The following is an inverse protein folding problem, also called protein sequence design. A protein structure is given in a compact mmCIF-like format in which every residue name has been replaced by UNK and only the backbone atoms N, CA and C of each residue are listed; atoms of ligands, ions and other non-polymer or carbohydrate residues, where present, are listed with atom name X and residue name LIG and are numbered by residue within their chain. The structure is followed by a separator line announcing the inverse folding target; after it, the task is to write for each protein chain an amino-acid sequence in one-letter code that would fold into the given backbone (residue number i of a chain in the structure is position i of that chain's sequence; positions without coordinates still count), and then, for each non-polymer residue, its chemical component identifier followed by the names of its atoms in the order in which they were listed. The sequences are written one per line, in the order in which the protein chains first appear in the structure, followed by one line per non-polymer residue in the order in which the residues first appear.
data_IF_561755312373
#
_entry.id   IF_561755312373
#
_cell.length_a   1.000
_cell.length_b   1.000
_cell.length_c   1.000
_cell.angle_alpha   90.00
_cell.angle_beta   90.00
_cell.angle_gamma   90.00
#
_symmetry.space_group_name_H-M   'P 1'
#
loop_
_entity.id
_entity.type
_entity.pdbx_description
1 polymer ?
#
# COMPACT_ATOMS: atom_id res chain seq x y z
N UNK A 1 -12.76 -20.82 -4.25
CA UNK A 1 -11.51 -21.32 -4.48
C UNK A 1 -10.75 -19.90 -4.80
N UNK A 2 -9.64 -19.25 -3.98
CA UNK A 2 -9.12 -18.54 -4.20
C UNK A 2 -8.24 -17.85 -5.43
N UNK A 3 -8.33 -17.33 -5.82
CA UNK A 3 -7.48 -16.96 -6.89
C UNK A 3 -5.82 -17.21 -7.25
N UNK A 4 -5.36 -17.75 -6.32
CA UNK A 4 -4.14 -17.64 -6.29
C UNK A 4 -3.04 -18.79 -5.36
N UNK A 5 -4.43 -19.68 -5.49
CA UNK A 5 -4.70 -20.92 -4.54
C UNK A 5 -3.35 -21.67 -5.31
N UNK A 6 -2.67 -22.65 -4.86
CA UNK A 6 -1.22 -23.34 -5.53
C UNK A 6 0.07 -22.44 -6.06
N UNK A 7 -0.02 -21.27 -6.32
CA UNK A 7 0.80 -20.30 -6.21
C UNK A 7 1.94 -19.69 -5.14
N UNK A 8 2.62 -20.15 -5.00
CA UNK A 8 3.94 -20.48 -4.19
C UNK A 8 5.18 -19.13 -4.49
N UNK A 9 4.96 -18.65 -3.46
CA UNK A 9 5.84 -16.75 -3.36
C UNK A 9 7.05 -16.88 -2.16
N UNK A 10 8.50 -17.14 -2.24
CA UNK A 10 9.08 -16.73 -1.48
C UNK A 10 9.59 -15.12 -1.59
N UNK A 11 10.02 -14.99 -0.26
CA UNK A 11 9.69 -13.14 0.16
C UNK A 11 10.67 -12.98 1.44
N UNK A 12 11.92 -12.38 0.86
CA UNK A 12 12.85 -11.76 1.07
C UNK A 12 12.58 -10.42 1.66
N UNK A 13 12.37 -9.98 2.58
CA UNK A 13 11.34 -8.56 2.94
C UNK A 13 11.26 -8.19 4.29
N UNK A 14 11.19 -7.13 4.12
CA UNK A 14 10.84 -6.30 5.90
C UNK A 14 10.61 -5.09 5.50
N UNK A 15 9.47 -4.34 7.02
CA UNK A 15 9.07 -3.41 7.35
C UNK A 15 7.99 -3.05 6.47
N UNK A 16 7.85 -2.23 5.42
CA UNK A 16 6.11 -1.55 5.19
C UNK A 16 6.15 -2.47 3.58
N UNK A 17 6.53 -1.74 2.68
CA UNK A 17 6.69 -2.04 1.36
C UNK A 17 6.31 -3.26 0.76
N UNK A 18 7.35 -3.93 0.85
CA UNK A 18 7.38 -5.43 -0.18
C UNK A 18 6.18 -6.50 0.75
N UNK A 19 6.64 -6.33 2.46
CA UNK A 19 5.34 -7.02 2.65
C UNK A 19 4.08 -6.77 2.92
N UNK A 20 3.51 -5.46 2.55
CA UNK A 20 2.55 -5.28 2.26
C UNK A 20 1.72 -5.48 0.68
N UNK A 21 2.63 -5.59 -0.10
CA UNK A 21 2.31 -5.93 -1.13
C UNK A 21 2.30 -7.62 -1.72
N UNK A 22 3.40 -8.26 -0.91
CA UNK A 22 3.42 -9.86 -0.62
C UNK A 22 1.88 -9.96 0.38
N UNK A 23 1.04 -9.55 1.20
CA UNK A 23 0.35 -10.04 1.96
C UNK A 23 -1.25 -9.87 0.88
N UNK A 24 -1.09 -8.93 0.07
CA UNK A 24 -2.19 -9.39 -1.05
C UNK A 24 -2.47 -10.48 -1.50
N UNK A 25 -1.24 -10.74 -2.22
CA UNK A 25 -1.15 -11.69 -2.86
C UNK A 25 -1.80 -13.11 -1.68
N UNK A 26 -1.04 -13.49 -0.31
CA UNK A 26 -1.10 -14.34 0.41
C UNK A 26 -3.07 -14.30 1.04
N UNK A 27 -3.39 -12.62 0.92
CA UNK A 27 -4.78 -13.01 1.06
C UNK A 27 -5.86 -13.31 -0.38
N UNK A 28 -5.06 -13.16 -1.54
CA UNK A 28 -5.99 -13.92 -2.35
C UNK A 28 -5.72 -15.86 -2.44
N UNK A 29 -4.80 -16.44 -1.56
CA UNK A 29 -4.61 -17.34 -1.44
C UNK A 29 -2.98 -18.28 -1.78
N UNK A 30 -2.23 -17.37 -2.20
CA UNK A 30 -0.95 -17.89 -2.62
C UNK A 30 -0.11 -18.34 -1.01
N UNK A 31 0.43 -18.88 -1.26
CA UNK A 31 1.26 -19.66 0.07
C UNK A 31 2.58 -18.68 -0.16
N UNK A 32 2.71 -17.59 0.70
CA UNK A 32 3.79 -16.50 0.85
C UNK A 32 4.56 -16.93 2.18
N UNK A 33 5.99 -17.87 1.74
CA UNK A 33 6.88 -17.56 2.42
C UNK A 33 7.92 -17.13 2.87
N UNK A 34 7.81 -16.11 3.86
CA UNK A 34 8.53 -15.33 4.64
C UNK A 34 9.59 -15.57 4.63
N UNK A 35 11.00 -15.48 3.61
CA UNK A 35 12.63 -15.88 4.63
C UNK A 35 13.00 -14.78 5.51
N UNK A 36 13.51 -14.99 6.58
CA UNK A 36 14.03 -14.42 7.86
C UNK A 36 15.44 -14.62 8.22
N UNK A 37 16.55 -13.61 8.28
CA UNK A 37 17.90 -14.15 8.95
C UNK A 37 17.81 -14.28 10.54
N UNK A 38 17.82 -15.43 10.86
CA UNK A 38 17.98 -15.75 12.46
C UNK A 38 18.72 -15.11 12.66
N UNK A 39 20.39 -14.62 12.46
CA UNK A 39 21.40 -13.87 13.26
C UNK A 39 21.41 -12.42 13.16
N UNK A 40 20.13 -12.08 12.96
CA UNK A 40 19.72 -10.08 12.96
C UNK A 40 18.18 -10.24 13.38
N UNK A 41 17.61 -10.93 14.12
CA UNK A 41 16.17 -11.40 14.59
C UNK A 41 15.26 -11.25 13.69
N UNK A 42 16.01 -10.77 12.29
CA UNK A 42 14.23 -11.62 11.35
C UNK A 42 13.54 -9.75 10.31
N UNK A 43 13.01 -9.55 10.26
CA UNK A 43 12.04 -8.76 9.80
C UNK A 43 12.20 -7.32 11.13
N UNK A 44 13.04 -5.97 10.72
CA UNK A 44 13.34 -5.15 12.16
C UNK A 44 11.50 -4.83 12.65
N UNK A 45 10.23 -5.14 11.48
CA UNK A 45 9.41 -4.46 12.03
C UNK A 45 8.57 -5.35 13.27
N UNK A 46 9.34 -7.12 13.71
CA UNK A 46 9.02 -7.12 14.66
C UNK A 46 9.08 -6.54 15.81
N UNK A 47 10.22 -5.78 16.04
CA UNK A 47 10.46 -4.84 16.98
C UNK A 47 9.96 -3.28 17.09
N UNK A 48 8.85 -2.91 16.13
CA UNK A 48 8.82 -1.33 16.05
C UNK A 48 8.00 -1.57 16.98
N UNK A 49 7.41 -0.61 18.25
CA UNK A 49 6.66 -0.04 19.03
C UNK A 49 5.98 0.89 18.01
N UNK A 50 4.93 2.04 19.29
CA UNK A 50 5.41 1.08 20.76
C UNK A 50 4.21 0.76 21.15
N UNK A 51 3.80 -0.32 20.32
CA UNK A 51 2.14 -1.60 21.18
C UNK A 51 2.39 -2.80 20.56
N UNK A 52 2.35 -3.47 21.60
CA UNK A 52 2.93 -4.92 20.86
C UNK A 52 1.82 -5.65 22.03
N UNK A 53 1.76 -7.01 21.12
CA UNK A 53 1.02 -8.32 21.84
C UNK A 53 1.06 -9.02 22.75
N UNK A 54 2.56 -9.12 22.55
CA UNK A 54 3.71 -9.70 23.84
C UNK A 54 5.22 -9.10 23.28
N UNK A 55 5.93 -9.56 24.55
CA UNK A 55 7.60 -8.98 23.66
C UNK A 55 7.67 -9.60 22.48
N UNK A 56 8.23 -8.48 21.32
CA UNK A 56 8.70 -9.03 20.45
C UNK A 56 7.67 -9.10 19.28
N UNK A 57 6.79 -8.98 19.80
CA UNK A 57 5.02 -9.47 18.93
C UNK A 57 4.64 -8.28 18.71
N UNK A 58 5.11 -7.36 17.77
CA UNK A 58 5.02 -5.65 17.52
C UNK A 58 3.26 -5.98 16.49
N UNK A 59 2.45 -4.80 16.61
CA UNK A 59 1.07 -5.00 16.00
C UNK A 59 1.30 -4.42 14.49
N UNK A 60 2.77 -3.61 14.70
CA UNK A 60 2.87 -3.22 13.16
C UNK A 60 3.21 -4.09 12.30
N UNK A 61 4.19 -5.27 12.78
CA UNK A 61 4.34 -6.60 11.78
C UNK A 61 3.32 -7.20 11.79
N UNK A 62 2.20 -7.58 12.83
CA UNK A 62 0.91 -8.27 11.89
C UNK A 62 0.38 -7.39 11.17
N UNK A 63 0.22 -5.74 10.85
CA UNK A 63 -0.26 -4.93 10.07
C UNK A 63 0.02 -5.20 8.30
N UNK A 64 0.90 -6.07 8.72
CA UNK A 64 1.59 -6.46 7.24
C UNK A 64 1.63 -7.96 6.51
N UNK A 65 1.89 -8.65 7.55
CA UNK A 65 2.50 -9.79 7.73
C UNK A 65 1.32 -11.26 7.66
N UNK A 66 0.11 -11.10 7.88
CA UNK A 66 -1.27 -11.95 8.20
C UNK A 66 -0.82 -12.70 6.87
N UNK A 67 -1.30 -14.25 7.07
CA UNK A 67 -1.96 -15.59 5.84
C UNK A 67 -0.30 -15.76 5.46
N UNK A 68 0.67 -15.39 6.02
CA UNK A 68 2.42 -15.86 5.25
C UNK A 68 2.74 -16.73 6.25
N UNK A 69 3.45 -17.76 5.68
CA UNK A 69 4.77 -18.19 6.84
C UNK A 69 5.53 -17.79 7.09
N UNK A 70 6.87 -18.03 8.08
CA UNK A 70 7.97 -17.91 8.38
C UNK A 70 9.18 -19.03 8.40
N UNK A 71 10.17 -18.67 7.64
CA UNK A 71 11.08 -19.65 7.72
C UNK A 71 12.53 -18.87 7.98
N UNK A 72 13.62 -18.99 9.05
CA UNK A 72 14.55 -18.53 9.32
C UNK A 72 15.31 -19.13 8.29
N UNK A 73 16.65 -18.39 7.77
CA UNK A 73 17.77 -18.74 6.42
C UNK A 73 18.23 -17.95 6.48
N UNK A 74 19.53 -18.28 6.79
CA UNK A 74 21.01 -17.39 6.28
C UNK A 74 20.97 -17.63 5.05
N UNK A 75 21.19 -16.36 4.06
CA UNK A 75 20.94 -16.66 2.63
C UNK A 75 22.59 -16.24 2.21
N UNK A 76 23.89 -15.80 3.07
CA UNK A 76 24.88 -15.58 3.25
C UNK A 76 25.78 -16.97 3.19
N UNK A 77 25.27 -17.84 3.74
CA UNK A 77 26.40 -19.69 4.00
C UNK A 77 25.69 -19.91 2.94
N UNK A 78 26.46 -21.05 1.67
CA UNK A 78 26.27 -21.55 1.17
C UNK A 78 25.09 -22.82 1.32
N UNK A 79 25.17 -23.31 2.54
CA UNK A 79 24.37 -24.49 2.83
C UNK A 79 22.99 -23.14 3.16
N UNK A 80 22.89 -22.39 2.94
CA UNK A 80 21.69 -21.76 3.30
C UNK A 80 20.66 -21.18 1.26
N UNK A 81 22.19 -20.77 0.77
CA UNK A 81 22.28 -21.05 -0.80
C UNK A 81 21.24 -22.41 -0.66
N UNK A 82 21.84 -23.29 -0.61
CA UNK A 82 21.17 -25.20 -1.23
C UNK A 82 19.40 -24.98 -0.99
N UNK A 83 19.37 -24.66 0.80
CA UNK A 83 17.87 -24.51 0.98
C UNK A 83 17.12 -23.90 0.20
N UNK A 84 18.03 -22.38 -0.26
CA UNK A 84 16.65 -21.36 -1.21
C UNK A 84 16.56 -22.09 -2.88
N UNK A 85 17.45 -23.13 -3.05
CA UNK A 85 17.67 -23.21 -4.59
C UNK A 85 16.46 -24.46 -4.11
N UNK A 86 16.39 -25.28 -3.15
CA UNK A 86 15.24 -26.58 -2.97
C UNK A 86 13.88 -26.06 -3.24
N UNK A 87 13.94 -24.70 -2.32
CA UNK A 87 12.50 -23.77 -1.85
C UNK A 87 12.36 -23.71 -3.70
N UNK A 88 13.40 -23.19 -4.12
CA UNK A 88 12.81 -21.80 -5.45
C UNK A 88 12.41 -23.29 -6.51
N UNK A 89 12.72 -24.70 -6.53
CA UNK A 89 12.11 -25.98 -7.68
C UNK A 89 10.73 -25.63 -7.40
N UNK A 90 9.90 -25.62 -6.30
CA UNK A 90 8.60 -25.58 -6.20
C UNK A 90 7.82 -24.50 -5.30
N UNK A 91 8.82 -22.96 -6.01
CA UNK A 91 7.88 -22.05 -6.39
C UNK A 91 7.65 -21.27 -7.28
N UNK A 92 6.72 -20.19 -7.45
CA UNK A 92 6.54 -19.58 -8.92
C UNK A 92 7.08 -18.48 -8.76
N UNK A 93 8.09 -17.38 -7.52
CA UNK A 93 8.64 -16.74 -7.73
C UNK A 93 9.14 -15.65 -6.24
N UNK A 94 10.05 -15.13 -6.25
CA UNK A 94 10.66 -14.77 -5.51
C UNK A 94 10.30 -13.21 -5.24
N UNK A 95 10.20 -12.59 -3.93
CA UNK A 95 10.08 -11.34 -3.88
C UNK A 95 11.36 -10.59 -3.18
N UNK A 96 11.46 -9.86 -3.39
CA UNK A 96 12.55 -8.79 -2.22
C UNK A 96 12.04 -7.58 -2.44
N UNK A 97 12.42 -6.57 -1.07
CA UNK A 97 12.05 -5.45 -0.90
C UNK A 97 13.94 -4.85 0.01
N UNK A 98 14.95 -5.10 -1.06
CA UNK A 98 16.07 -5.00 -0.34
C UNK A 98 16.97 -3.98 -1.24
N UNK A 99 17.79 -3.49 -0.55
CA UNK A 99 18.34 -2.19 -1.41
C UNK A 99 19.07 -2.60 -2.71
N UNK A 100 18.87 -2.20 -3.99
CA UNK A 100 18.94 -2.55 -5.33
C UNK A 100 19.89 -3.47 -5.55
N UNK A 101 21.43 -3.39 -5.06
CA UNK A 101 22.42 -4.10 -5.15
C UNK A 101 22.33 -5.60 -3.86
N UNK A 102 21.53 -5.80 -3.37
CA UNK A 102 21.85 -6.96 -2.36
C UNK A 102 20.92 -8.22 -3.09
N UNK A 103 19.96 -8.10 -3.55
CA UNK A 103 19.27 -9.08 -4.33
C UNK A 103 20.28 -9.77 -5.05
N UNK A 104 21.30 -9.39 -5.75
CA UNK A 104 22.07 -10.46 -6.51
C UNK A 104 23.14 -11.04 -5.78
N UNK A 105 23.59 -10.36 -4.72
CA UNK A 105 24.38 -10.66 -4.06
C UNK A 105 24.00 -12.12 -2.93
N UNK A 106 23.03 -11.91 -3.09
CA UNK A 106 22.13 -13.38 -2.14
C UNK A 106 21.42 -14.22 -2.84
N UNK A 107 21.57 -14.13 -4.10
CA UNK A 107 21.08 -14.88 -5.20
C UNK A 107 20.10 -15.00 -5.59
N UNK A 108 19.00 -13.70 -5.28
CA UNK A 108 17.46 -14.01 -5.71
C UNK A 108 17.40 -13.32 -6.89
N UNK A 109 18.32 -13.12 -7.65
CA UNK A 109 17.68 -13.08 -9.58
C UNK A 109 17.80 -14.29 -10.13
N UNK A 110 16.98 -13.95 -11.54
CA UNK A 110 16.79 -14.85 -12.27
C UNK A 110 18.00 -16.10 -12.69
N UNK A 111 18.81 -15.12 -13.09
CA UNK A 111 20.09 -15.25 -13.93
C UNK A 111 21.15 -16.43 -12.87
N UNK A 112 20.84 -16.33 -11.43
CA UNK A 112 21.14 -17.86 -10.48
C UNK A 112 20.04 -18.63 -10.10
N UNK A 113 18.93 -18.30 -10.48
CA UNK A 113 17.68 -19.10 -10.21
C UNK A 113 17.42 -20.13 -11.26
N UNK A 114 17.46 -19.29 -12.30
CA UNK A 114 17.14 -20.35 -13.71
C UNK A 114 17.42 -21.36 -13.95
N UNK A 115 18.41 -22.02 -13.97
CA UNK A 115 19.29 -23.50 -13.62
C UNK A 115 18.33 -24.09 -12.71
N UNK A 116 17.76 -23.78 -11.92
CA UNK A 116 17.25 -24.81 -10.50
C UNK A 116 15.30 -24.49 -11.01
N UNK A 117 14.58 -23.34 -11.83
CA UNK A 117 13.96 -23.09 -11.99
C UNK A 117 13.83 -22.22 -12.94
N UNK A 118 13.36 -22.38 -14.63
CA UNK A 118 13.51 -21.64 -15.50
C UNK A 118 12.46 -20.99 -15.74
N UNK A 119 11.09 -20.98 -14.86
CA UNK A 119 10.33 -20.38 -15.26
C UNK A 119 10.28 -19.32 -14.02
N UNK A 120 10.76 -19.39 -13.04
CA UNK A 120 10.89 -18.44 -11.73
C UNK A 120 10.36 -16.72 -11.66
N UNK A 121 9.93 -16.27 -11.49
CA UNK A 121 9.86 -15.12 -11.54
C UNK A 121 10.61 -14.52 -10.46
N UNK A 122 11.17 -13.42 -10.47
CA UNK A 122 12.08 -12.80 -9.48
C UNK A 122 11.94 -11.07 -9.62
N UNK A 123 11.12 -10.53 -8.21
CA UNK A 123 10.17 -9.50 -8.46
C UNK A 123 10.94 -8.60 -7.39
N UNK A 124 12.10 -7.76 -7.58
CA UNK A 124 12.65 -6.61 -6.58
C UNK A 124 12.07 -5.22 -6.53
N UNK A 125 11.86 -4.98 -5.36
CA UNK A 125 11.47 -3.63 -4.92
C UNK A 125 12.63 -3.00 -4.09
N UNK A 126 12.99 -1.54 -4.74
CA UNK A 126 14.20 -0.96 -4.01
C UNK A 126 13.90 0.68 -4.07
N UNK A 127 14.54 1.64 -3.25
CA UNK A 127 14.26 2.59 -3.05
C UNK A 127 14.62 3.14 -4.78
N UNK A 128 15.47 3.08 -5.40
CA UNK A 128 15.89 4.11 -6.58
C UNK A 128 16.51 3.20 -7.81
N UNK A 129 15.59 1.57 -8.04
CA UNK A 129 16.34 0.42 -8.76
C UNK A 129 17.38 -0.20 -8.31
N UNK A 130 17.31 -1.47 -9.00
CA UNK A 130 18.57 -2.03 -9.29
C UNK A 130 19.70 -1.52 -9.90
N UNK A 131 19.45 -0.37 -10.87
CA UNK A 131 20.89 -0.04 -11.48
C UNK A 131 20.79 1.04 -11.62
N UNK A 132 22.27 2.00 -12.12
CA UNK A 132 22.47 3.06 -12.01
C UNK A 132 23.02 3.86 -10.48
N UNK A 133 23.07 4.89 -10.92
CA UNK A 133 24.08 5.72 -9.50
C UNK A 133 23.69 5.42 -8.00
N UNK A 134 22.51 5.07 -7.73
CA UNK A 134 21.62 5.31 -6.30
C UNK A 134 21.36 3.67 -6.43
N UNK A 135 21.67 3.05 -6.87
CA UNK A 135 21.33 1.45 -6.71
C UNK A 135 21.38 0.92 -5.32
N UNK A 136 22.70 1.51 -4.68
CA UNK A 136 23.12 0.99 -3.10
C UNK A 136 22.41 1.99 -2.35
N UNK A 137 22.03 3.19 -2.60
CA UNK A 137 21.74 4.17 -1.61
C UNK A 137 20.28 3.52 -1.02
N UNK A 138 20.16 3.83 0.54
CA UNK A 138 19.16 3.29 1.67
C UNK A 138 18.12 4.83 1.16
N UNK A 139 16.94 4.03 1.17
CA UNK A 139 15.30 4.81 0.60
C UNK A 139 14.16 4.13 1.48
N UNK A 140 13.69 5.03 1.86
CA UNK A 140 11.90 5.01 2.88
C UNK A 140 11.24 5.82 2.28
N UNK A 141 9.88 5.66 2.75
CA UNK A 141 8.67 6.58 2.43
C UNK A 141 8.85 7.89 2.46
N UNK A 142 9.13 8.44 3.35
CA UNK A 142 9.31 10.04 3.84
C UNK A 142 10.38 10.70 2.84
N UNK A 143 11.63 10.04 2.77
CA UNK A 143 12.50 10.47 1.98
C UNK A 143 12.12 10.59 0.71
N UNK A 144 11.35 9.49 0.05
CA UNK A 144 10.93 9.54 -1.70
C UNK A 144 9.85 10.46 -1.35
N UNK A 145 8.85 10.83 -0.63
CA UNK A 145 7.79 11.93 -0.64
C UNK A 145 8.54 13.22 -0.35
N UNK A 146 9.49 13.45 -0.21
CA UNK A 146 10.38 14.87 0.22
C UNK A 146 10.86 14.88 -1.56
N UNK A 147 11.51 14.43 -1.78
CA UNK A 147 12.40 13.93 -2.74
C UNK A 147 11.33 14.38 -4.68
N UNK A 148 10.30 13.17 -4.51
CA UNK A 148 9.16 13.64 -5.35
C UNK A 148 8.41 14.39 -5.68
N UNK A 149 8.51 15.43 -4.52
CA UNK A 149 7.57 16.91 -4.44
C UNK A 149 6.56 17.01 -3.37
N UNK A 150 5.98 15.76 -2.63
CA UNK A 150 5.11 15.46 -2.27
C UNK A 150 4.67 16.63 -1.32
N UNK A 151 6.13 16.81 -0.58
CA UNK A 151 5.81 17.78 0.66
C UNK A 151 5.17 19.46 0.47
N UNK A 152 5.72 19.50 -1.06
CA UNK A 152 5.32 20.95 -1.65
C UNK A 152 3.62 20.56 -2.01
N UNK A 153 3.04 19.72 -2.29
CA UNK A 153 1.38 19.47 -2.46
C UNK A 153 0.74 19.29 -1.54
N UNK A 154 1.36 19.38 -0.09
CA UNK A 154 0.58 18.54 1.38
C UNK A 154 0.18 19.98 2.41
N UNK A 155 -1.04 20.20 2.93
CA UNK A 155 -1.23 21.50 3.89
C UNK A 155 -1.28 22.88 3.04
N UNK A 156 -1.65 23.57 3.88
CA UNK A 156 -1.98 25.14 3.77
C UNK A 156 -0.61 26.16 2.87
N UNK A 157 -1.23 26.79 2.22
CA UNK A 157 -0.26 27.69 1.40
C UNK A 157 0.49 28.42 2.53
N UNK A 158 1.84 28.93 2.64
CA UNK A 158 2.53 29.47 3.78
C UNK A 158 2.83 28.79 4.86
N UNK A 159 2.56 27.35 4.91
CA UNK A 159 3.06 26.54 5.69
C UNK A 159 4.06 26.15 5.79
N UNK A 160 5.15 25.71 6.84
CA UNK A 160 6.06 24.49 6.72
C UNK A 160 5.67 23.05 5.71
N UNK A 161 6.43 22.86 4.98
CA UNK A 161 6.42 21.34 3.84
C UNK A 161 5.55 20.23 4.60
N UNK A 162 4.77 19.77 4.53
CA UNK A 162 3.92 18.70 5.31
C UNK A 162 3.96 17.20 4.62
N UNK A 163 4.31 16.13 5.04
CA UNK A 163 4.22 14.99 4.74
C UNK A 163 3.10 14.38 4.41
N UNK A 164 2.67 13.88 3.66
CA UNK A 164 1.15 12.59 3.94
C UNK A 164 1.21 12.34 4.63
N UNK A 165 0.02 12.05 5.46
CA UNK A 165 -0.10 11.66 7.04
C UNK A 165 0.50 9.99 7.11
N UNK A 166 0.12 9.25 5.94
CA UNK A 166 0.70 7.71 5.67
C UNK A 166 2.22 7.66 4.55
N UNK A 167 2.68 6.33 5.30
CA UNK A 167 3.14 5.89 3.98
C UNK A 167 3.02 5.17 2.86
N UNK A 168 2.51 6.48 2.49
CA UNK A 168 1.64 6.34 0.91
C UNK A 168 2.31 5.48 -0.05
N UNK A 169 4.01 5.84 -0.22
CA UNK A 169 4.93 5.57 -1.42
C UNK A 169 5.31 4.04 -0.74
N UNK A 170 5.17 3.21 0.03
CA UNK A 170 5.41 2.47 0.49
C UNK A 170 4.25 1.39 0.17
N UNK A 171 3.16 1.63 0.78
CA UNK A 171 1.91 1.09 0.13
C UNK A 171 1.50 0.84 -0.79
N UNK A 172 1.72 2.04 -2.36
CA UNK A 172 1.87 2.17 -3.03
C UNK A 172 2.59 0.95 -4.60
N UNK A 173 3.66 1.38 -4.01
CA UNK A 173 5.03 0.55 -4.50
C UNK A 173 4.33 -0.98 -3.50
N UNK A 174 4.53 -1.24 -2.82
CA UNK A 174 3.79 -2.71 -2.16
C UNK A 174 2.82 -3.44 -3.42
N UNK A 175 2.01 -2.42 -3.66
CA UNK A 175 0.62 -2.68 -4.76
C UNK A 175 1.24 -2.96 -6.11
N UNK A 176 2.30 -2.09 -6.40
CA UNK A 176 3.12 -2.52 -7.62
C UNK A 176 3.96 -3.51 -7.84
N UNK A 177 4.53 -3.85 -7.09
CA UNK A 177 5.46 -4.89 -6.56
C UNK A 177 4.34 -6.45 -6.71
N UNK A 178 2.85 -6.08 -6.32
CA UNK A 178 2.36 -7.93 -6.45
C UNK A 178 1.58 -7.70 -7.65
N UNK A 179 1.20 -6.56 -8.49
CA UNK A 179 1.15 -6.19 -9.83
C UNK A 179 2.23 -6.54 -10.95
N UNK A 180 3.03 -6.37 -10.58
CA UNK A 180 4.44 -6.86 -11.24
C UNK A 180 4.71 -8.11 -11.27
N UNK A 181 4.85 -8.70 -10.29
CA UNK A 181 4.83 -9.55 -9.61
C UNK A 181 3.58 -11.05 -10.87
N UNK A 182 2.21 -10.66 -10.35
CA UNK A 182 1.13 -11.47 -10.92
C UNK A 182 1.44 -11.16 -12.88
N UNK A 183 1.89 -9.37 -13.19
CA UNK A 183 1.75 -9.46 -14.96
C UNK A 183 3.35 -11.01 -15.48
N UNK A 184 4.33 -10.86 -14.42
CA UNK A 184 5.89 -11.59 -14.56
C UNK A 184 5.22 -12.90 -14.86
N UNK A 185 4.20 -13.14 -14.17
CA UNK A 185 3.76 -14.85 -13.34
C UNK A 185 3.05 -15.15 -14.46
N UNK A 186 1.85 -14.71 -15.28
CA UNK A 186 1.49 -14.67 -16.20
C UNK A 186 1.92 -15.11 -17.45
N UNK A 187 3.05 -14.14 -17.78
CA UNK A 187 4.36 -14.06 -18.85
C UNK A 187 4.74 -15.42 -18.76
N UNK A 188 5.25 -15.60 -17.67
CA UNK A 188 6.16 -17.11 -17.60
C UNK A 188 5.29 -18.17 -17.54
N UNK A 189 3.94 -18.39 -16.99
CA UNK A 189 3.27 -19.55 -17.57
C UNK A 189 2.78 -19.69 -18.72
N UNK A 190 2.77 -18.59 -19.70
CA UNK A 190 2.88 -18.57 -21.33
C UNK A 190 4.26 -19.24 -22.10
N UNK A 191 5.00 -18.61 -21.16
CA UNK A 191 6.49 -18.69 -22.42
C UNK A 191 7.02 -19.85 -21.59
N UNK A 192 6.57 -20.55 -20.82
CA UNK A 192 7.92 -21.15 -20.01
C UNK A 192 9.09 -20.28 -19.41
N UNK A 193 9.57 -19.58 -19.00
CA UNK A 193 10.36 -18.40 -19.12
C UNK A 193 9.87 -18.02 -18.15
N UNK A 194 10.79 -17.23 -16.91
CA UNK A 194 10.75 -16.59 -15.79
C UNK A 194 11.61 -15.10 -16.19
N UNK A 195 11.60 -14.41 -15.45
CA UNK A 195 12.59 -13.26 -15.34
C UNK A 195 12.86 -12.68 -13.88
N UNK A 196 13.66 -11.54 -13.80
CA UNK A 196 14.11 -10.25 -13.57
C UNK A 196 12.18 -9.16 -13.44
N UNK A 197 12.19 -8.66 -12.42
CA UNK A 197 10.89 -7.32 -12.62
C UNK A 197 11.48 -6.35 -11.29
N UNK A 198 11.64 -5.38 -11.93
CA UNK A 198 11.83 -4.50 -10.69
C UNK A 198 11.22 -3.52 -10.81
N UNK A 199 10.31 -2.79 -9.29
CA UNK A 199 9.61 -1.55 -8.82
C UNK A 199 10.67 -0.99 -8.41
N UNK A 200 10.83 0.52 -8.18
CA UNK A 200 11.36 0.98 -7.13
C UNK A 200 10.27 2.30 -6.46
N UNK A 201 10.80 2.79 -5.34
CA UNK A 201 10.13 3.89 -4.76
C UNK A 201 9.81 5.09 -5.22
N UNK A 202 11.23 5.24 -5.61
CA UNK A 202 11.16 7.10 -6.70
C UNK A 202 10.01 6.82 -7.87
N UNK A 203 10.37 6.00 -8.75
CA UNK A 203 9.82 5.80 -9.83
C UNK A 203 8.06 5.69 -9.34
N UNK A 204 8.01 4.81 -8.58
CA UNK A 204 5.96 4.73 -7.92
C UNK A 204 5.69 6.06 -7.68
N UNK A 205 6.92 6.72 -6.61
CA UNK A 205 6.35 8.21 -6.41
C UNK A 205 6.14 9.54 -7.21
N UNK A 206 7.15 9.37 -8.31
CA UNK A 206 7.11 9.95 -9.73
C UNK A 206 5.86 9.84 -10.36
N UNK A 207 5.33 8.29 -10.84
CA UNK A 207 4.42 8.20 -11.40
C UNK A 207 3.03 8.51 -10.61
N UNK A 208 2.69 8.23 -9.80
CA UNK A 208 1.78 8.89 -8.56
C UNK A 208 1.53 10.02 -8.55
N UNK A 209 2.48 11.25 -8.91
CA UNK A 209 1.88 12.66 -9.36
C UNK A 209 1.18 13.22 -10.54
N UNK A 210 1.15 12.07 -11.65
CA UNK A 210 -0.35 11.75 -12.52
C UNK A 210 -0.28 12.79 -13.58
N UNK A 211 -1.34 13.45 -13.51
CA UNK A 211 -2.19 15.00 -14.36
C UNK A 211 -0.54 15.82 -13.75
N UNK A 212 -0.91 15.81 -12.57
CA UNK A 212 0.51 17.48 -12.00
C UNK A 212 1.99 16.99 -12.90
N UNK A 213 2.54 16.02 -12.87
CA UNK A 213 3.74 15.49 -13.16
C UNK A 213 3.60 16.46 -14.88
N UNK A 214 2.32 15.57 -15.87
CA UNK A 214 1.78 15.91 -16.98
C UNK A 214 2.11 17.11 -17.72
N UNK A 215 1.03 17.92 -16.53
CA UNK A 215 1.17 19.44 -16.74
C UNK A 215 2.78 19.88 -16.50
N UNK A 216 3.21 19.53 -15.96
CA UNK A 216 4.79 20.27 -15.39
C UNK A 216 5.42 20.01 -17.00
N UNK A 217 5.66 18.36 -16.95
CA UNK A 217 6.55 18.34 -18.43
C UNK A 217 6.11 19.16 -19.49
N UNK A 218 4.71 19.21 -20.01
CA UNK A 218 4.24 19.91 -21.24
C UNK A 218 4.07 21.57 -21.73
N UNK A 219 3.71 21.92 -19.85
CA UNK A 219 2.97 23.62 -20.34
C UNK A 219 3.96 24.18 -19.34
N UNK A 220 4.68 23.10 -18.63
CA UNK A 220 5.84 24.31 -17.40
C UNK A 220 4.87 24.29 -15.92
N UNK A 221 3.92 24.15 -15.82
CA UNK A 221 2.98 24.57 -14.76
C UNK A 221 3.03 23.62 -13.55
N UNK A 222 3.89 24.74 -12.66
CA UNK A 222 4.34 24.44 -11.26
C UNK A 222 3.23 24.39 -10.32
N UNK A 223 2.50 23.12 -9.67
CA UNK A 223 1.21 23.54 -8.90
C UNK A 223 1.55 22.75 -7.62
N UNK A 224 1.71 23.95 -6.86
CA UNK A 224 1.67 24.02 -5.46
C UNK A 224 0.35 23.66 -4.08
N UNK A 225 0.79 24.06 -3.21
CA UNK A 225 -0.60 24.10 -2.54
C UNK A 225 -1.81 25.59 -2.64
N UNK A 226 -2.76 24.63 -2.68
CA UNK A 226 -3.96 25.60 -2.36
C UNK A 226 -4.84 25.82 -1.48
N UNK A 227 -5.41 26.70 -1.06
CA UNK A 227 -6.13 26.67 0.29
C UNK A 227 -7.32 26.02 0.54
N UNK A 228 -7.73 25.34 1.66
CA UNK A 228 -8.73 24.65 2.01
C UNK A 228 -8.43 23.05 1.26
N UNK A 229 -7.71 22.41 1.00
CA UNK A 229 -7.31 21.30 0.19
C UNK A 229 -8.13 21.72 -1.28
N UNK A 230 -8.49 22.75 -1.98
CA UNK A 230 -8.57 22.94 -3.13
C UNK A 230 -7.90 22.28 -4.02
N UNK A 231 -8.65 21.85 -5.25
CA UNK A 231 -8.59 21.26 -6.34
C UNK A 231 -7.99 22.02 -7.86
N UNK A 232 -6.76 22.11 -8.14
CA UNK A 232 -6.01 22.58 -9.23
C UNK A 232 -7.20 23.54 -9.96
N UNK A 233 -7.55 22.68 -10.89
CA UNK A 233 -8.68 23.09 -11.68
C UNK A 233 -9.87 23.04 -11.22
N UNK A 234 -10.21 22.34 -10.36
CA UNK A 234 -12.06 22.32 -10.36
C UNK A 234 -12.63 23.10 -9.18
N UNK A 235 -13.39 23.73 -9.15
CA UNK A 235 -14.22 24.52 -8.22
C UNK A 235 -16.21 24.09 -8.51
N UNK A 236 -16.84 23.64 -7.48
CA UNK A 236 -16.05 23.51 -6.11
C UNK A 236 -15.47 22.26 -5.66
N UNK A 237 -14.79 22.01 -5.31
CA UNK A 237 -13.63 21.29 -4.91
C UNK A 237 -12.58 21.00 -3.99
N UNK A 238 -12.92 21.60 -2.75
CA UNK A 238 -12.56 21.88 -1.61
C UNK A 238 -13.48 21.37 -0.25
N UNK A 239 -12.27 22.09 1.00
CA UNK A 239 -13.29 22.21 2.12
C UNK A 239 -14.15 23.25 2.15
N UNK A 240 -14.93 23.49 2.88
CA UNK A 240 -16.11 24.35 3.37
C UNK A 240 -16.66 24.41 4.23
N UNK A 241 -16.39 25.35 5.43
CA UNK A 241 -17.42 25.58 6.75
C UNK A 241 -18.57 25.20 7.12
N UNK A 242 -19.01 24.53 8.09
CA UNK A 242 -20.41 24.38 8.14
C UNK A 242 -20.56 24.65 9.62
N UNK A 243 -21.92 24.55 10.08
CA UNK A 243 -22.01 24.96 11.53
C UNK A 243 -21.78 24.60 12.40
N UNK A 244 -21.13 23.59 12.39
CA UNK A 244 -20.22 22.61 13.50
C UNK A 244 -18.81 21.89 13.21
N UNK A 245 -18.32 22.85 11.62
CA UNK A 245 -17.02 22.22 11.43
C UNK A 245 -17.00 21.70 10.19
N UNK A 246 -16.24 21.24 9.67
CA UNK A 246 -16.13 21.17 7.93
C UNK A 246 -16.31 20.25 7.01
N UNK A 247 -17.07 20.21 5.66
CA UNK A 247 -17.58 19.54 4.88
C UNK A 247 -16.71 19.59 3.55
N UNK A 248 -16.33 17.91 2.98
CA UNK A 248 -15.76 18.45 1.73
C UNK A 248 -16.52 18.49 0.49
N UNK A 249 -16.66 18.83 -0.62
CA UNK A 249 -17.67 18.81 -1.71
C UNK A 249 -16.63 19.00 -2.86
N UNK A 250 -17.23 18.08 -3.91
CA UNK A 250 -16.50 17.39 -4.92
C UNK A 250 -17.23 16.99 -6.32
N UNK A 251 -17.72 19.02 -6.47
CA UNK A 251 -18.58 18.77 -7.89
C UNK A 251 -17.56 19.00 -9.26
N UNK A 252 -17.29 17.21 -9.43
CA UNK A 252 -16.44 17.25 -10.09
C UNK A 252 -16.75 17.01 -11.96
N UNK A 253 -18.21 16.89 -11.92
CA UNK A 253 -19.08 17.20 -13.05
C UNK A 253 -20.23 18.46 -13.21
N UNK A 254 -20.50 18.68 -14.36
CA UNK A 254 -20.99 19.80 -14.41
C UNK A 254 -22.14 19.81 -13.82
N UNK A 255 -23.39 18.71 -13.99
CA UNK A 255 -24.41 17.97 -13.46
C UNK A 255 -24.56 18.18 -11.99
N UNK A 256 -23.36 18.17 -11.32
CA UNK A 256 -23.49 18.35 -9.68
C UNK A 256 -23.35 20.08 -9.31
N UNK A 257 -22.75 20.56 -10.18
CA UNK A 257 -23.26 22.39 -9.92
C UNK A 257 -24.90 22.89 -9.73
N UNK A 258 -25.90 22.61 -10.26
CA UNK A 258 -27.15 22.78 -10.64
C UNK A 258 -27.83 22.45 -9.55
N UNK A 259 -27.83 20.86 -8.79
CA UNK A 259 -27.90 19.92 -8.05
C UNK A 259 -27.55 20.89 -6.57
N UNK A 260 -26.18 20.96 -6.29
CA UNK A 260 -25.76 21.53 -4.74
C UNK A 260 -27.04 22.77 -5.10
N UNK A 261 -26.96 23.96 -5.99
CA UNK A 261 -27.55 25.12 -5.87
C UNK A 261 -28.93 24.99 -5.16
N UNK A 262 -29.96 23.82 -5.77
CA UNK A 262 -30.94 23.66 -5.76
C UNK A 262 -31.42 23.15 -4.11
N UNK A 263 -30.05 22.42 -3.70
CA UNK A 263 -29.65 21.63 -2.46
C UNK A 263 -29.75 22.98 -1.58
N UNK A 264 -28.86 23.75 -1.89
CA UNK A 264 -28.92 24.87 -1.15
C UNK A 264 -29.62 26.05 -1.09
N UNK A 265 -30.97 25.58 -1.75
CA UNK A 265 -31.87 26.81 -2.08
C UNK A 265 -31.66 27.91 -2.85
N UNK A 266 -30.58 28.04 -3.62
CA UNK A 266 -30.25 28.69 -4.27
C UNK A 266 -30.03 28.77 -6.12
N UNK A 267 -31.37 28.52 -6.39
CA UNK A 267 -30.98 27.74 -7.96
C UNK A 267 -30.26 28.68 -8.74
N UNK A 268 -30.51 29.63 -8.43
CA UNK A 268 -30.56 30.90 -9.27
C UNK A 268 -28.72 31.23 -9.55
N UNK A 269 -27.94 30.58 -9.11
CA UNK A 269 -26.53 30.42 -8.89
C UNK A 269 -26.12 29.59 -10.12
N UNK A 270 -27.09 28.65 -10.67
CA UNK A 270 -26.89 27.83 -11.38
C UNK A 270 -27.13 28.19 -12.75
N UNK A 271 -27.54 29.65 -12.99
CA UNK A 271 -27.80 30.45 -13.97
C UNK A 271 -26.75 31.92 -14.36
N UNK A 272 -26.01 31.60 -13.40
CA UNK A 272 -24.99 32.97 -12.91
C UNK A 272 -23.61 32.73 -14.06
N UNK A 273 -23.81 33.56 -14.70
CA UNK A 273 -22.51 33.55 -16.04
C UNK A 273 -21.28 33.38 -15.00
N UNK A 274 -20.78 34.15 -14.36
CA UNK A 274 -20.08 33.80 -13.46
C UNK A 274 -19.46 32.05 -12.72
N UNK A 275 -20.80 31.51 -12.88
CA UNK A 275 -20.50 30.05 -12.07
C UNK A 275 -21.29 29.10 -13.12
N UNK A 276 -21.42 29.46 -14.12
CA UNK A 276 -22.40 28.23 -15.15
C UNK A 276 -21.15 27.13 -15.71
N UNK A 277 -20.01 27.30 -15.81
CA UNK A 277 -18.86 26.48 -16.22
C UNK A 277 -17.73 26.44 -15.05
N UNK A 278 -16.78 25.33 -15.67
CA UNK A 278 -15.92 25.00 -14.29
C UNK A 278 -14.92 26.34 -15.26
N UNK A 279 -14.41 26.31 -16.00
CA UNK A 279 -13.33 27.50 -16.22
C UNK A 279 -13.86 29.13 -15.16
N UNK A 280 -15.21 29.42 -15.74
CA UNK A 280 -16.20 30.37 -15.00
C UNK A 280 -16.16 30.37 -13.40
N UNK A 281 -16.43 29.07 -12.97
CA UNK A 281 -16.47 29.13 -11.52
C UNK A 281 -14.76 29.15 -10.84
N UNK A 282 -13.94 28.63 -11.53
CA UNK A 282 -12.36 28.81 -10.45
C UNK A 282 -11.99 29.96 -11.18
N UNK A 283 -12.19 30.91 -12.15
CA UNK A 283 -12.13 31.77 -12.17
C UNK A 283 -12.79 33.20 -11.07
N UNK A 284 -13.51 32.65 -10.46
CA UNK A 284 -14.24 32.89 -9.09
C UNK A 284 -14.43 32.24 -8.13
N UNK A 285 -13.36 31.46 -8.04
CA UNK A 285 -13.15 30.68 -6.50
C UNK A 285 -12.66 31.37 -5.41
N UNK A 286 -12.95 32.17 -4.77
CA UNK A 286 -12.38 33.02 -3.44
C UNK A 286 -14.14 33.60 -3.32
N UNK A 287 -14.71 34.60 -4.28
CA UNK A 287 -16.49 34.73 -4.44
C UNK A 287 -17.29 33.66 -4.01
N UNK A 288 -16.84 32.32 -5.00
CA UNK A 288 -17.98 31.09 -4.94
C UNK A 288 -17.59 30.82 -3.54
N UNK A 289 -16.58 30.66 -2.77
CA UNK A 289 -16.12 30.03 -1.54
C UNK A 289 -17.03 30.70 -0.43
N UNK A 290 -16.47 31.96 -0.35
CA UNK A 290 -17.12 32.75 0.56
C UNK A 290 -18.93 32.87 0.80
N UNK A 291 -19.45 32.83 -0.57
CA UNK A 291 -21.43 32.40 -0.83
C UNK A 291 -21.15 30.90 -0.56
N UNK A 292 -20.59 30.02 -0.84
CA UNK A 292 -20.84 28.33 -0.22
C UNK A 292 -20.62 28.69 1.75
N UNK A 293 -19.58 29.33 1.25
CA UNK A 293 -19.40 28.85 3.15
C UNK A 293 -20.93 29.35 3.95
N UNK A 294 -21.07 30.88 3.35
CA UNK A 294 -22.55 31.24 3.97
C UNK A 294 -23.44 30.34 4.02
N UNK A 295 -23.85 30.12 3.21
CA UNK A 295 -25.22 28.84 3.00
C UNK A 295 -24.68 27.57 4.03
N UNK A 296 -23.30 27.07 4.16
CA UNK A 296 -22.89 26.04 4.82
C UNK A 296 -23.14 26.02 6.23
N UNK A 297 -23.12 27.24 6.27
CA UNK A 297 -22.62 27.31 7.95
C UNK A 297 -24.00 27.37 8.63
N UNK A 298 -25.18 27.70 7.90
CA UNK A 298 -26.72 27.56 8.52
C UNK A 298 -27.01 26.14 9.04
N UNK A 299 -26.44 24.87 8.81
CA UNK A 299 -26.77 23.54 8.93
C UNK A 299 -25.93 23.19 9.36
N UNK A 300 -25.33 22.07 10.14
CA UNK A 300 -24.43 20.87 10.81
C UNK A 300 -23.78 20.05 9.26
N UNK A 301 -22.83 19.95 9.76
CA UNK A 301 -22.25 18.84 8.13
C UNK A 301 -23.07 17.92 8.43
N UNK A 302 -23.88 16.70 9.97
CA UNK A 302 -24.71 15.63 9.32
C UNK A 302 -26.08 16.24 8.63
N UNK A 303 -26.69 17.37 8.93
CA UNK A 303 -27.43 18.06 8.08
C UNK A 303 -27.21 18.11 6.52
N UNK A 304 -26.60 18.40 6.22
CA UNK A 304 -26.03 18.59 4.79
C UNK A 304 -25.38 17.57 3.89
N UNK A 305 -25.07 16.28 4.55
CA UNK A 305 -24.92 15.58 4.11
C UNK A 305 -25.87 14.33 3.82
N UNK A 306 -26.75 14.60 4.97
CA UNK A 306 -28.75 14.03 4.61
C UNK A 306 -29.06 14.47 3.56
N UNK A 307 -28.88 15.84 3.31
CA UNK A 307 -30.00 16.12 2.10
C UNK A 307 -28.84 16.42 0.76
N UNK A 308 -27.62 16.42 0.85
CA UNK A 308 -26.72 15.37 -0.46
C UNK A 308 -26.71 14.25 -1.17
N UNK A 309 -27.19 13.06 0.11
CA UNK A 309 -26.46 12.00 -0.40
C UNK A 309 -27.75 11.53 -1.88
N UNK A 310 -27.09 10.78 -3.05
CA UNK A 310 -27.18 10.56 -3.77
C UNK A 310 -27.14 11.62 -5.03
N UNK A 311 -26.93 13.29 -4.58
CA UNK A 311 -27.36 13.90 -5.63
C UNK A 311 -25.78 14.73 -5.61
N UNK A 312 -25.17 15.08 -4.33
CA UNK A 312 -24.23 15.71 -4.41
C UNK A 312 -23.14 15.08 -3.63
N UNK A 313 -21.43 14.98 -4.48
CA UNK A 313 -20.80 14.90 -3.88
C UNK A 313 -20.10 15.41 -2.78
N UNK A 314 -20.20 14.93 -1.87
CA UNK A 314 -19.79 15.36 -0.49
C UNK A 314 -19.17 14.46 1.08
N UNK A 315 -18.52 14.63 1.25
CA UNK A 315 -17.62 13.94 2.48
C UNK A 315 -17.83 14.51 4.04
N UNK A 316 -17.87 14.08 5.18
CA UNK A 316 -17.49 14.77 6.31
C UNK A 316 -15.98 14.58 6.69
N UNK A 317 -15.25 15.53 7.27
CA UNK A 317 -14.08 15.23 7.53
C UNK A 317 -13.81 14.27 9.20
N UNK A 318 -13.56 13.13 9.11
CA UNK A 318 -13.29 12.12 9.97
C UNK A 318 -12.06 12.30 10.42
N UNK A 319 -11.71 11.94 11.30
CA UNK A 319 -10.46 11.37 12.15
C UNK A 319 -10.28 9.69 12.16
N UNK A 320 -9.27 9.25 12.66
CA UNK A 320 -9.59 7.59 12.13
C UNK A 320 -10.88 7.03 13.38
N UNK A 321 -10.92 7.19 13.94
CA UNK A 321 -11.61 6.40 15.01
C UNK A 321 -13.12 6.67 14.48
N UNK A 322 -13.27 7.93 13.98
CA UNK A 322 -14.57 7.81 13.41
C UNK A 322 -14.70 7.19 12.45
N UNK A 323 -13.32 6.57 11.32
CA UNK A 323 -13.72 6.18 9.97
C UNK A 323 -13.76 5.04 9.96
N UNK A 324 -13.26 4.15 11.42
CA UNK A 324 -13.27 3.33 12.15
C UNK A 324 -14.54 2.38 12.35
N UNK A 325 -15.31 3.44 12.98
CA UNK A 325 -16.38 3.15 13.76
C UNK A 325 -17.83 3.44 12.55
N UNK A 326 -17.22 3.96 11.43
CA UNK A 326 -18.86 3.91 10.27
C UNK A 326 -19.80 3.13 10.29
N UNK A 327 -20.49 3.43 10.49
CA UNK A 327 -21.40 1.83 10.43
C UNK A 327 -21.95 1.17 8.99
N UNK A 328 -21.29 1.73 7.63
CA UNK A 328 -20.96 1.10 6.50
C UNK A 328 -19.57 0.34 6.75
N UNK A 329 -18.39 0.72 7.45
CA UNK A 329 -17.66 -0.39 7.94
C UNK A 329 -17.57 -1.27 8.54
N UNK A 330 -18.41 -1.04 9.53
CA UNK A 330 -19.33 -2.12 10.76
C UNK A 330 -19.56 -3.17 10.11
N UNK A 331 -20.85 -2.84 9.40
CA UNK A 331 -22.13 -3.42 8.69
C UNK A 331 -21.65 -4.44 7.41
N UNK A 332 -20.85 -3.94 6.81
CA UNK A 332 -20.56 -4.29 5.32
C UNK A 332 -18.66 -5.05 5.66
N UNK A 333 -18.63 -5.78 6.34
CA UNK A 333 -17.27 -6.95 6.45
C UNK A 333 -16.09 -5.84 6.26
N UNK A 334 -15.67 -5.05 6.93
CA UNK A 334 -14.94 -4.01 6.21
C UNK A 334 -13.41 -3.98 7.42
N UNK A 335 -14.10 -4.55 8.73
CA UNK A 335 -12.95 -5.01 9.41
C UNK A 335 -12.60 -6.79 9.71
N UNK A 336 -11.88 -7.49 10.10
CA UNK A 336 -11.88 -8.70 10.35
C UNK A 336 -11.10 -9.09 11.78
N UNK A 337 -11.78 -9.84 12.58
CA UNK A 337 -10.79 -10.41 13.62
C UNK A 337 -10.18 -11.74 13.23
N UNK A 338 -9.00 -11.75 13.66
CA UNK A 338 -7.77 -13.03 13.61
C UNK A 338 -7.54 -13.35 15.11
N UNK A 339 -7.57 -14.49 15.11
CA UNK A 339 -6.96 -15.27 16.42
C UNK A 339 -5.48 -14.92 16.68
N UNK A 340 -5.26 -14.99 17.79
CA UNK A 340 -4.02 -14.64 18.32
C UNK A 340 -3.55 -15.71 19.63
N UNK A 341 -2.22 -16.32 19.22
CA UNK A 341 -1.78 -17.53 20.35
C UNK A 341 -2.13 -17.01 21.65
N UNK A 342 -1.25 -15.60 22.08
CA UNK A 342 -0.95 -15.02 22.79
C UNK A 342 -2.47 -14.02 23.80
N UNK A 343 -3.02 -12.70 22.28
CA UNK A 343 -3.54 -12.05 22.65
C UNK A 343 -5.68 -12.64 22.61
N UNK A 344 -5.54 -13.66 22.06
CA UNK A 344 -6.59 -14.45 22.00
C UNK A 344 -7.20 -13.95 20.47
N UNK A 345 -7.34 -12.34 20.58
CA UNK A 345 -7.64 -12.54 18.99
C UNK A 345 -7.72 -10.62 18.77
N UNK A 346 -7.33 -10.42 18.18
CA UNK A 346 -6.87 -8.76 17.50
C UNK A 346 -7.68 -8.49 16.26
N UNK A 347 -8.60 -7.33 16.22
CA UNK A 347 -8.85 -6.68 14.78
C UNK A 347 -8.18 -5.63 14.05
N UNK A 348 -8.29 -6.08 12.78
CA UNK A 348 -7.44 -5.31 11.83
C UNK A 348 -8.76 -5.26 10.17
N UNK A 349 -7.93 -3.92 9.43
CA UNK A 349 -9.07 -3.68 8.35
C UNK A 349 -8.66 -4.76 7.23
N UNK A 350 -10.02 -5.48 7.05
CA UNK A 350 -10.16 -6.52 6.13
C UNK A 350 -9.28 -6.35 4.67
N UNK A 351 -9.05 -7.37 3.92
CA UNK A 351 -8.17 -6.86 2.63
C UNK A 351 -9.39 -6.13 1.44
N UNK A 352 -8.97 -5.57 0.76
CA UNK A 352 -9.90 -4.37 -0.01
C UNK A 352 -10.33 -5.18 -1.27
N UNK A 353 -9.00 -6.56 -1.48
CA UNK A 353 -9.51 -7.14 -2.74
C UNK A 353 -10.74 -8.27 -2.53
N UNK A 354 -11.88 -8.94 -3.13
CA UNK A 354 -12.36 -9.42 -2.35
C UNK A 354 -13.10 -10.27 -4.08
N UNK A 355 -12.81 -11.35 -3.71
CA UNK A 355 -13.55 -12.89 -4.67
C UNK A 355 -15.15 -12.96 -3.99
N UNK A 356 -15.99 -12.89 -4.72
CA UNK A 356 -17.52 -12.92 -4.60
C UNK A 356 -17.73 -14.22 -4.20
N UNK A 357 -18.09 -14.85 -3.24
CA UNK A 357 -18.01 -15.86 -2.81
C UNK A 357 -17.03 -16.92 -2.31
N UNK A 358 -15.71 -16.09 -1.75
CA UNK A 358 -14.98 -17.00 -1.02
C UNK A 358 -14.22 -16.06 -0.17
N UNK A 359 -14.01 -16.33 0.83
CA UNK A 359 -13.40 -15.52 1.86
C UNK A 359 -11.56 -15.64 1.92
N UNK A 360 -11.07 -14.64 2.38
CA UNK A 360 -9.30 -14.45 2.37
C UNK A 360 -9.15 -15.33 3.90
N UNK A 361 -8.05 -16.55 3.82
CA UNK A 361 -7.81 -16.53 4.94
C UNK A 361 -7.83 -15.66 6.11
N UNK A 362 -7.47 -16.07 7.44
CA UNK A 362 -7.84 -15.24 8.72
C UNK A 362 -6.92 -15.97 9.67
N UNK A 363 -6.10 -16.24 9.22
CA UNK A 363 -4.63 -16.51 10.13
C UNK A 363 -3.64 -15.00 10.36
N UNK A 364 -3.29 -15.45 11.61
CA UNK A 364 -2.18 -14.25 12.05
C UNK A 364 -1.20 -13.92 11.12
N UNK A 365 -0.18 -12.92 11.34
CA UNK A 365 0.88 -13.14 11.03
C UNK A 365 2.00 -14.02 11.96
N UNK A 366 3.17 -14.56 11.05
CA UNK A 366 3.60 -15.87 11.51
C UNK A 366 4.44 -15.11 13.02
N UNK A 367 5.22 -16.39 13.66
CA UNK A 367 5.88 -16.29 15.02
C UNK A 367 7.37 -16.13 13.95
N UNK A 368 8.76 -15.56 14.55
CA UNK A 368 9.90 -16.01 14.15
C UNK A 368 10.43 -17.43 13.71
N UNK A 369 10.56 -17.80 12.44
CA UNK A 369 11.06 -19.23 11.81
C UNK A 369 10.06 -20.19 12.24
N UNK A 370 8.72 -19.76 12.90
CA UNK A 370 7.44 -20.98 13.24
C UNK A 370 7.34 -21.81 12.36
N UNK A 371 7.55 -21.43 10.71
CA UNK A 371 7.03 -22.99 10.37
C UNK A 371 8.37 -23.54 9.70
N UNK A 372 9.88 -23.20 9.83
CA UNK A 372 11.04 -23.40 9.21
C UNK A 372 11.16 -24.74 9.18
N UNK A 373 10.82 -25.82 10.21
CA UNK A 373 11.25 -27.26 10.66
C UNK A 373 10.32 -27.99 9.09
N UNK A 374 8.72 -27.25 9.45
CA UNK A 374 7.71 -28.16 8.90
C UNK A 374 8.06 -27.61 7.31
N UNK A 375 8.30 -26.54 6.91
CA UNK A 375 8.76 -26.55 5.17
C UNK A 375 10.15 -27.26 5.41
N UNK A 376 11.08 -27.16 5.89
CA UNK A 376 12.55 -28.16 5.41
C UNK A 376 11.89 -29.80 5.32
N UNK A 377 11.11 -30.29 6.41
CA UNK A 377 10.59 -31.47 5.95
C UNK A 377 9.38 -31.69 4.91
N UNK A 378 8.62 -30.93 4.77
CA UNK A 378 8.07 -30.85 3.18
C UNK A 378 9.37 -30.85 1.70
N UNK A 379 10.59 -30.42 1.80
CA UNK A 379 11.44 -30.26 1.08
C UNK A 379 12.57 -31.84 0.97
N UNK A 380 11.75 -32.91 1.89
CA UNK A 380 12.42 -34.09 2.88
C UNK A 380 13.99 -33.82 3.49
N UNK A 381 13.91 -32.92 3.88
CA UNK A 381 15.05 -32.83 4.87
C UNK A 381 14.62 -33.90 6.04
N UNK A 382 15.46 -34.70 6.72
CA UNK A 382 15.55 -35.69 8.07
C UNK A 382 15.96 -34.59 9.09
N UNK A 383 15.57 -35.11 10.21
CA UNK A 383 15.98 -34.27 11.83
C UNK A 383 17.70 -34.54 11.58
N UNK A 384 18.36 -35.08 11.06
CA UNK A 384 19.86 -34.88 11.68
C UNK A 384 19.91 -33.86 10.51
N UNK A 385 19.78 -33.95 9.28
CA UNK A 385 20.02 -32.49 8.27
C UNK A 385 19.58 -31.09 9.16
N UNK A 386 18.42 -30.94 9.42
CA UNK A 386 17.41 -30.01 10.09
C UNK A 386 18.63 -29.78 11.18
N UNK A 387 18.87 -30.48 12.20
CA UNK A 387 19.72 -30.29 13.30
C UNK A 387 21.16 -29.12 12.99
N UNK A 388 21.76 -29.87 12.19
CA UNK A 388 22.89 -29.48 11.38
C UNK A 388 23.13 -28.17 11.45
N UNK A 389 22.06 -27.71 10.51
CA UNK A 389 21.35 -26.27 9.90
C UNK A 389 21.54 -25.67 11.03
N UNK A 390 21.02 -26.36 12.09
CA UNK A 390 20.56 -25.21 13.32
C UNK A 390 21.59 -24.95 14.08
N UNK A 391 22.57 -26.54 14.09
CA UNK A 391 23.78 -26.29 15.01
C UNK A 391 24.79 -25.26 14.38
N UNK A 392 24.47 -25.11 13.35
CA UNK A 392 25.43 -24.05 11.94
C UNK A 392 25.10 -22.57 11.76
N UNK A 393 24.11 -22.21 12.93
CA UNK A 393 23.80 -20.56 12.44
C UNK A 393 22.92 -20.81 11.45
N UNK A 394 22.74 -21.61 10.63
CA UNK A 394 21.88 -21.65 9.15
C UNK A 394 20.51 -21.37 9.02
N UNK A 395 19.74 -21.84 10.00
CA UNK A 395 18.34 -21.42 10.26
C UNK A 395 17.80 -21.36 11.62
#
# INVERSE_FOLDING_TARGET
MLPLNGVRVLAVEQYGAGPFGTMFLADQGAEVIKIENPNDGGDMSRAVGPHFFAPGDSEFFHSFNRNKKSLTLDLARPEGQAVLHDLARGSDAIASNLRGDVPAKLGLVYERLKTVNPKIVCAHLSAYGRSGPRADWPGFDYLMQAEAGYFSLTGEPGAPPARFGLSIVDLMTGLGLAYALLAALTAARASGTGRDIDVSLFDMALHNTAYLATWYLNEGIVTGRLPRSAHPALTPCQLYTTRDGWIYLMCNKEKFWPALCEKLGRPEWAEDARFRRFPDRLKHRDMLTGMLDGELKQRTTGEWLASFAGSVPAAPINDLAQALENPFVRDHGRLQTIPHPVKGSYRMVATPVRCVGDEAPGRPAPGFGEHTEALLRELGYDDGRIRGLRDAGVI
#
